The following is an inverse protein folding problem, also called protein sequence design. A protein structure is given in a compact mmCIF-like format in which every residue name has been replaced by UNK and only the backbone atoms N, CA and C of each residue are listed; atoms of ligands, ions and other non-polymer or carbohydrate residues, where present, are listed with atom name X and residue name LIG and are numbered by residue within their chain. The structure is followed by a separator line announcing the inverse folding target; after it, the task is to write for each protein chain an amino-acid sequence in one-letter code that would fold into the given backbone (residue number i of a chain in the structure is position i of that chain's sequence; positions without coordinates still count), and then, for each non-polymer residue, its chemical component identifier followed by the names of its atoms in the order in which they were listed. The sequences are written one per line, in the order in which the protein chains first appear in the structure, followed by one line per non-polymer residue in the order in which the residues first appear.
data_IF_492531364724
#
_entry.id   IF_492531364724
#
_cell.length_a   1.000
_cell.length_b   1.000
_cell.length_c   1.000
_cell.angle_alpha   90.00
_cell.angle_beta   90.00
_cell.angle_gamma   90.00
#
_symmetry.space_group_name_H-M   'P 1'
#
loop_
_entity.id
_entity.type
_entity.pdbx_description
1 polymer ?
#
# COMPACT_ATOMS: atom_id res chain seq x y z
N UNK A 1 1.45 -30.47 -0.46
CA UNK A 1 2.37 -29.40 -0.30
C UNK A 1 3.31 -29.08 0.93
N UNK A 2 4.61 -29.36 1.10
CA UNK A 2 5.47 -28.89 2.32
C UNK A 2 5.51 -27.53 2.57
N UNK A 3 4.76 -27.63 3.77
CA UNK A 3 4.68 -26.25 4.51
C UNK A 3 6.14 -25.75 4.84
N UNK A 4 6.88 -24.74 4.90
CA UNK A 4 8.06 -24.26 5.31
C UNK A 4 7.73 -23.95 6.31
N UNK A 5 7.85 -24.34 7.56
CA UNK A 5 7.87 -23.76 8.77
C UNK A 5 9.27 -23.17 8.87
N UNK A 6 9.04 -21.43 10.07
CA UNK A 6 10.12 -20.99 9.86
C UNK A 6 10.28 -20.59 11.68
N UNK A 7 11.31 -20.68 12.11
CA UNK A 7 11.39 -20.76 13.07
C UNK A 7 11.19 -18.95 14.12
N UNK A 8 10.94 -19.03 14.62
CA UNK A 8 10.86 -17.34 15.44
C UNK A 8 11.83 -16.95 15.57
N UNK A 9 12.78 -17.79 16.55
CA UNK A 9 14.04 -17.66 16.81
C UNK A 9 15.26 -17.02 15.66
N UNK A 10 14.68 -17.67 14.85
CA UNK A 10 16.10 -18.00 13.54
C UNK A 10 15.42 -16.42 12.53
N UNK A 11 14.32 -15.67 12.77
CA UNK A 11 13.84 -14.32 12.59
C UNK A 11 14.22 -13.39 13.54
N UNK A 12 13.94 -13.58 14.52
CA UNK A 12 14.51 -13.19 15.72
C UNK A 12 16.19 -12.48 15.84
N UNK A 13 16.94 -13.72 15.27
CA UNK A 13 18.33 -13.69 15.29
C UNK A 13 18.89 -12.71 14.32
N UNK A 14 18.44 -12.72 12.93
CA UNK A 14 18.50 -12.15 11.91
C UNK A 14 18.38 -11.03 12.02
N UNK A 15 17.21 -10.28 12.19
CA UNK A 15 16.83 -8.73 12.85
C UNK A 15 17.96 -8.16 13.83
N UNK A 16 18.16 -9.02 14.97
CA UNK A 16 19.49 -8.57 16.25
C UNK A 16 20.77 -8.12 15.49
N UNK A 17 21.56 -8.66 14.09
CA UNK A 17 22.56 -8.29 13.74
C UNK A 17 22.27 -6.48 13.06
N UNK A 18 20.98 -5.46 13.26
CA UNK A 18 21.23 -4.83 12.91
C UNK A 18 20.85 -4.20 11.35
N UNK A 19 21.12 -5.14 10.36
CA UNK A 19 21.15 -5.08 9.17
C UNK A 19 20.33 -6.58 8.69
N UNK A 20 19.05 -7.12 8.67
CA UNK A 20 18.97 -8.45 8.46
C UNK A 20 19.01 -8.88 6.90
N UNK A 21 19.12 -9.95 6.89
CA UNK A 21 19.76 -10.64 5.05
C UNK A 21 18.66 -11.36 5.00
N UNK A 22 18.00 -11.77 5.62
CA UNK A 22 16.97 -13.34 5.44
C UNK A 22 15.77 -12.96 5.75
N UNK A 23 14.90 -11.75 6.45
CA UNK A 23 13.57 -11.47 6.75
C UNK A 23 13.55 -9.92 6.67
N UNK A 24 12.98 -9.46 5.87
CA UNK A 24 12.63 -8.19 6.05
C UNK A 24 11.77 -7.70 6.91
N UNK A 25 10.64 -8.63 8.07
CA UNK A 25 9.82 -8.54 8.74
C UNK A 25 9.80 -9.41 10.06
N UNK A 26 9.35 -8.94 11.29
CA UNK A 26 9.20 -9.29 12.24
C UNK A 26 7.93 -9.92 12.09
N UNK A 27 8.21 -11.21 13.51
CA UNK A 27 6.91 -12.19 13.79
C UNK A 27 6.09 -10.57 15.04
N UNK A 28 4.35 -10.62 14.95
CA UNK A 28 3.60 -10.44 16.28
C UNK A 28 3.01 -11.71 16.74
N UNK A 29 2.83 -10.96 18.64
CA UNK A 29 2.52 -12.00 19.54
C UNK A 29 1.53 -11.41 19.30
N UNK A 30 0.65 -11.95 20.01
CA UNK A 30 -1.22 -11.69 20.28
C UNK A 30 -1.38 -10.63 21.34
N UNK A 31 -0.36 -10.37 22.27
CA UNK A 31 -0.09 -9.44 23.14
C UNK A 31 0.14 -8.16 22.13
N UNK A 32 0.82 -8.41 21.56
CA UNK A 32 1.07 -6.80 20.01
C UNK A 32 -0.44 -6.10 19.57
N UNK A 33 -1.47 -6.97 19.80
CA UNK A 33 -3.21 -6.99 18.87
C UNK A 33 -4.13 -7.01 19.99
N UNK A 34 -4.29 -7.00 21.42
CA UNK A 34 -4.92 -7.58 22.25
C UNK A 34 -6.21 -7.21 22.09
N UNK A 35 -6.51 -5.63 21.35
CA UNK A 35 -8.41 -5.33 21.02
C UNK A 35 -7.99 -5.49 19.26
N UNK A 36 -7.44 -6.01 18.86
CA UNK A 36 -7.55 -6.33 17.23
C UNK A 36 -8.85 -8.04 17.07
N UNK A 37 -9.51 -7.54 16.89
CA UNK A 37 -10.79 -9.04 16.51
C UNK A 37 -10.15 -9.85 15.54
N UNK A 38 -10.51 -11.17 15.63
CA UNK A 38 -9.91 -12.24 14.96
C UNK A 38 -10.00 -11.88 13.70
N UNK A 39 -9.18 -11.77 12.45
CA UNK A 39 -9.71 -11.10 11.01
C UNK A 39 -11.08 -12.41 10.73
N UNK A 40 -12.31 -11.38 10.33
CA UNK A 40 -13.37 -12.01 9.41
C UNK A 40 -12.82 -11.73 8.09
N UNK A 41 -13.58 -12.44 7.46
CA UNK A 41 -13.38 -12.07 5.49
C UNK A 41 -13.34 -10.84 5.43
N UNK A 42 -13.91 -9.78 6.16
CA UNK A 42 -13.88 -8.60 5.97
C UNK A 42 -12.39 -7.76 7.09
N UNK A 43 -11.23 -8.02 6.36
CA UNK A 43 -10.90 -6.04 6.34
C UNK A 43 -10.13 -5.81 5.88
N UNK A 44 -10.68 -5.16 4.51
CA UNK A 44 -9.90 -3.96 3.75
C UNK A 44 -9.51 -2.90 4.41
N UNK A 45 -9.79 -2.71 5.64
CA UNK A 45 -9.01 -1.46 6.52
C UNK A 45 -7.83 -1.25 6.62
N UNK A 46 -6.38 -1.13 5.67
CA UNK A 46 -5.24 -1.05 6.24
C UNK A 46 -5.11 -0.19 7.48
N UNK A 47 -5.58 0.86 7.84
CA UNK A 47 -5.75 1.74 8.87
C UNK A 47 -5.54 0.70 10.31
N UNK A 48 -6.31 -0.48 10.06
CA UNK A 48 -6.83 -1.16 11.34
C UNK A 48 -5.04 -1.85 11.91
N UNK A 49 -4.55 -2.39 10.59
CA UNK A 49 -3.54 -3.38 10.54
C UNK A 49 -2.37 -2.59 10.52
N UNK A 50 -1.93 -1.02 9.98
CA UNK A 50 -0.86 -0.34 10.03
C UNK A 50 -0.22 -0.42 11.48
N UNK A 51 -0.30 -0.41 12.31
CA UNK A 51 -0.03 -0.17 13.41
C UNK A 51 1.23 -1.75 14.04
N UNK A 52 0.78 -2.58 13.36
CA UNK A 52 0.89 -3.98 13.49
C UNK A 52 1.82 -3.65 12.18
N UNK A 53 1.78 -3.54 10.97
CA UNK A 53 2.67 -3.29 9.90
C UNK A 53 4.10 -2.70 10.04
N UNK A 54 4.15 -1.40 10.95
CA UNK A 54 4.82 -0.88 11.05
C UNK A 54 5.70 -1.49 11.91
N UNK A 55 5.29 -1.92 12.75
CA UNK A 55 6.03 -2.66 14.32
C UNK A 55 6.31 -3.99 13.51
N UNK A 56 6.19 -4.86 12.44
CA UNK A 56 6.97 -5.70 11.67
C UNK A 56 8.01 -5.21 11.47
N UNK A 57 8.24 -4.57 10.75
CA UNK A 57 8.95 -3.75 10.14
C UNK A 57 10.20 -2.75 10.74
N UNK A 58 9.87 -2.93 12.03
CA UNK A 58 10.84 -1.83 12.79
C UNK A 58 10.76 -0.20 12.23
N UNK A 59 9.49 0.27 11.63
CA UNK A 59 8.82 1.44 10.84
C UNK A 59 8.62 2.62 12.25
N UNK A 60 8.31 3.51 12.52
CA UNK A 60 7.98 4.56 13.56
C UNK A 60 6.74 4.47 13.08
N UNK A 61 5.53 4.94 13.95
CA UNK A 61 4.59 5.10 13.34
C UNK A 61 4.32 6.59 12.77
N UNK A 62 5.62 7.75 13.14
CA UNK A 62 5.63 8.91 12.80
C UNK A 62 6.64 8.85 11.47
N UNK A 63 6.61 8.09 10.80
CA UNK A 63 7.37 7.89 9.29
C UNK A 63 6.36 7.57 8.19
N UNK A 64 4.65 7.38 8.29
CA UNK A 64 3.89 7.04 7.91
C UNK A 64 3.24 8.44 7.71
N UNK A 65 3.09 8.99 5.98
CA UNK A 65 2.32 10.23 5.87
C UNK A 65 0.81 9.95 5.59
N UNK A 66 0.12 10.25 5.56
CA UNK A 66 -1.28 10.54 5.55
C UNK A 66 -1.88 11.46 4.65
N UNK A 67 -2.40 10.83 3.34
CA UNK A 67 -2.67 12.03 2.48
C UNK A 67 -4.75 11.41 2.19
N UNK A 68 -5.60 12.72 2.41
CA UNK A 68 -7.12 12.22 1.99
C UNK A 68 -7.18 12.68 0.73
N UNK A 69 -7.78 11.72 0.23
CA UNK A 69 -8.17 12.81 -1.34
C UNK A 69 -9.89 12.99 -1.03
N UNK A 70 -10.62 14.34 -1.34
CA UNK A 70 -11.94 14.27 -1.62
C UNK A 70 -12.38 14.08 -2.25
N UNK A 71 -13.83 13.22 -2.94
CA UNK A 71 -15.08 12.79 -3.10
C UNK A 71 -14.52 13.73 -4.71
N UNK A 72 -14.28 15.17 -4.86
CA UNK A 72 -13.90 16.14 -6.09
C UNK A 72 -13.00 15.12 -6.94
N UNK A 73 -11.53 15.30 -5.73
CA UNK A 73 -10.32 15.11 -6.30
C UNK A 73 -10.19 13.24 -6.95
N UNK A 74 -10.87 12.44 -6.05
CA UNK A 74 -11.10 11.18 -6.52
C UNK A 74 -11.44 11.02 -7.77
N UNK A 75 -12.85 11.91 -8.19
CA UNK A 75 -13.60 11.85 -9.65
C UNK A 75 -12.86 12.48 -10.97
N UNK A 76 -11.90 13.52 -10.52
CA UNK A 76 -10.73 13.84 -11.36
C UNK A 76 -10.10 12.57 -11.94
N UNK A 77 -9.32 12.12 -10.65
CA UNK A 77 -8.56 10.78 -10.66
C UNK A 77 -9.26 9.70 -11.57
N UNK A 78 -10.24 9.17 -11.59
CA UNK A 78 -11.83 8.59 -12.12
C UNK A 78 -11.24 8.92 -13.77
N UNK A 79 -11.80 9.73 -14.02
CA UNK A 79 -11.89 10.30 -15.26
C UNK A 79 -10.84 9.87 -16.02
N UNK A 80 -9.47 10.77 -15.46
CA UNK A 80 -8.52 10.69 -16.43
C UNK A 80 -7.95 9.01 -16.39
N UNK A 81 -8.15 8.20 -15.52
CA UNK A 81 -8.13 6.46 -15.48
C UNK A 81 -8.43 5.87 -16.52
N UNK A 82 -9.71 6.57 -16.96
CA UNK A 82 -10.63 5.58 -17.91
C UNK A 82 -10.04 5.80 -19.26
N UNK A 83 -9.12 6.77 -19.49
CA UNK A 83 -8.41 7.15 -20.91
C UNK A 83 -6.76 6.85 -20.32
N UNK A 84 -6.66 6.43 -19.09
CA UNK A 84 -4.78 6.56 -19.42
C UNK A 84 -4.73 4.59 -18.38
N UNK A 85 -5.47 3.50 -18.19
CA UNK A 85 -5.65 2.75 -17.16
C UNK A 85 -5.07 1.57 -18.53
N UNK A 86 -5.69 1.63 -19.71
CA UNK A 86 -5.11 0.62 -21.20
C UNK A 86 -3.89 1.12 -21.61
N UNK A 87 -3.31 2.56 -21.71
CA UNK A 87 -2.41 3.04 -22.25
C UNK A 87 -1.49 2.61 -21.50
N UNK A 88 -1.15 2.79 -20.78
CA UNK A 88 -0.25 2.97 -19.35
C UNK A 88 0.42 4.35 -19.32
N UNK A 89 0.28 5.30 -19.85
CA UNK A 89 0.17 6.75 -20.07
C UNK A 89 -0.99 7.78 -19.76
N UNK A 90 0.02 8.82 -19.05
CA UNK A 90 -1.15 10.00 -18.58
C UNK A 90 -1.67 10.23 -19.65
N UNK A 91 -3.47 10.76 -19.75
CA UNK A 91 -3.74 11.15 -21.00
C UNK A 91 -3.32 12.69 -20.72
N UNK A 92 -2.77 13.41 -21.71
CA UNK A 92 -2.63 15.00 -21.71
C UNK A 92 -3.83 16.38 -21.51
N UNK A 93 -5.08 15.34 -22.03
CA UNK A 93 -6.74 16.58 -22.12
C UNK A 93 -6.49 16.06 -20.15
N UNK A 94 -6.53 15.53 -19.37
CA UNK A 94 -6.62 15.46 -18.17
C UNK A 94 -5.53 15.85 -17.08
N UNK A 95 -4.29 16.49 -17.94
CA UNK A 95 -2.89 16.57 -17.39
C UNK A 95 -3.20 18.15 -16.66
N UNK A 96 -4.11 19.15 -16.71
CA UNK A 96 -4.65 20.28 -16.06
C UNK A 96 -5.17 19.85 -15.14
N UNK A 97 -6.40 19.25 -15.52
CA UNK A 97 -7.51 19.19 -14.06
C UNK A 97 -6.84 18.42 -12.96
N UNK A 98 -5.95 17.73 -13.48
CA UNK A 98 -4.97 16.55 -12.06
C UNK A 98 -4.45 17.65 -11.40
N UNK A 99 -3.36 18.73 -12.37
CA UNK A 99 -2.63 19.72 -11.50
C UNK A 99 -3.22 20.64 -10.92
N UNK A 100 -4.22 20.98 -11.18
CA UNK A 100 -5.27 21.74 -10.68
C UNK A 100 -6.08 21.39 -9.28
N UNK A 101 -6.47 20.30 -9.36
CA UNK A 101 -7.28 19.67 -8.20
C UNK A 101 -7.06 18.75 -7.49
N UNK A 102 -5.91 18.00 -7.75
CA UNK A 102 -5.08 16.64 -7.03
C UNK A 102 -3.98 17.00 -6.61
N UNK A 103 -2.89 17.58 -7.56
CA UNK A 103 -1.44 17.38 -6.76
C UNK A 103 -0.94 18.41 -5.51
N UNK A 104 -1.80 19.33 -5.16
CA UNK A 104 -2.07 19.99 -3.85
C UNK A 104 -2.65 19.17 -2.88
N UNK A 105 -3.50 17.85 -2.85
CA UNK A 105 -3.05 17.00 -1.93
C UNK A 105 -2.21 16.60 -1.46
N UNK A 106 -0.80 16.46 -1.93
CA UNK A 106 0.44 15.79 -2.09
C UNK A 106 1.56 17.09 -1.89
N UNK A 107 1.30 18.17 -1.88
CA UNK A 107 2.29 18.92 -1.18
C UNK A 107 3.09 18.68 0.08
N UNK A 108 2.31 18.45 0.55
CA UNK A 108 2.85 17.92 2.11
C UNK A 108 3.42 16.70 2.49
N UNK A 109 3.33 15.64 1.17
CA UNK A 109 4.53 14.70 1.33
C UNK A 109 5.78 15.06 1.20
N UNK A 110 6.67 14.74 2.16
CA UNK A 110 8.19 14.52 2.23
C UNK A 110 8.78 13.06 1.50
N UNK A 111 9.32 13.08 0.53
CA UNK A 111 9.85 11.94 -0.22
C UNK A 111 11.72 12.01 0.56
N UNK A 112 11.43 10.79 0.95
CA UNK A 112 13.20 10.57 1.56
C UNK A 112 13.69 9.80 0.65
N UNK A 113 14.98 9.63 0.59
CA UNK A 113 15.63 9.11 -0.56
C UNK A 113 15.74 7.90 -1.18
N UNK A 114 14.73 6.85 -0.53
CA UNK A 114 14.75 5.80 -0.34
C UNK A 114 13.14 5.46 -1.45
N UNK A 115 12.81 7.22 -1.58
CA UNK A 115 11.37 6.88 -2.11
C UNK A 115 10.09 6.56 -0.93
N UNK A 116 9.02 6.46 -1.47
CA UNK A 116 7.55 6.15 -1.04
C UNK A 116 6.77 4.63 -1.59
N UNK A 117 6.46 4.28 -0.48
CA UNK A 117 5.33 2.98 -0.79
C UNK A 117 3.86 3.95 -0.46
N UNK A 118 3.13 3.92 -1.46
CA UNK A 118 1.40 4.37 -1.17
C UNK A 118 0.50 2.79 -1.09
N UNK A 119 -0.38 2.88 -0.45
CA UNK A 119 -1.49 2.01 -0.01
C UNK A 119 -2.79 2.31 0.25
N UNK A 120 -3.38 1.97 -0.29
CA UNK A 120 -4.92 2.85 -0.21
C UNK A 120 -5.60 1.63 0.86
N UNK A 121 -6.69 1.88 1.12
CA UNK A 121 -7.22 0.85 2.21
C UNK A 121 -7.26 -0.70 1.75
N UNK A 122 -8.14 -0.86 0.47
CA UNK A 122 -7.80 -2.32 0.07
C UNK A 122 -6.73 -2.91 -0.95
N UNK A 123 -6.33 -1.49 -1.45
CA UNK A 123 -5.08 -2.41 -2.61
C UNK A 123 -3.50 -0.96 -2.39
N UNK A 124 -3.01 -1.87 -3.13
CA UNK A 124 -1.78 -0.88 -3.59
C UNK A 124 -1.69 -1.13 -5.20
N UNK A 125 -1.37 0.64 -5.71
CA UNK A 125 -1.54 0.60 -7.24
C UNK A 125 -0.74 -0.23 -7.52
N UNK A 126 0.72 -1.19 -7.17
CA UNK A 126 1.87 -1.48 -7.57
C UNK A 126 1.32 -1.90 -9.31
N UNK A 127 0.04 -2.23 -9.98
CA UNK A 127 0.25 -2.39 -11.18
C UNK A 127 0.30 -1.21 -12.50
N UNK A 128 0.22 0.06 -11.77
CA UNK A 128 0.08 1.12 -12.16
C UNK A 128 1.73 1.74 -13.20
N UNK A 129 1.47 2.54 -14.12
CA UNK A 129 2.96 2.55 -14.97
C UNK A 129 4.03 3.52 -14.31
N UNK A 130 5.24 3.19 -14.62
CA UNK A 130 6.53 3.60 -13.55
C UNK A 130 6.99 5.24 -14.76
N UNK A 131 7.27 6.21 -14.37
CA UNK A 131 8.46 6.99 -14.71
C UNK A 131 9.56 6.35 -15.16
N UNK A 132 9.86 6.23 -14.44
CA UNK A 132 11.02 5.40 -14.73
C UNK A 132 11.06 3.47 -14.59
N UNK A 133 11.27 2.66 -15.83
CA UNK A 133 10.77 1.56 -15.83
C UNK A 133 11.40 0.73 -14.56
N UNK A 134 11.19 -0.17 -13.69
CA UNK A 134 11.65 -0.47 -12.78
C UNK A 134 11.54 -0.24 -11.54
N UNK A 135 11.58 1.11 -11.34
CA UNK A 135 11.25 1.79 -10.19
C UNK A 135 9.97 2.09 -9.79
N UNK A 136 9.76 1.29 -8.39
CA UNK A 136 8.51 1.16 -8.05
C UNK A 136 7.90 1.83 -6.37
N UNK A 137 9.29 2.62 -6.00
CA UNK A 137 9.33 3.59 -5.50
C UNK A 137 8.60 4.82 -6.34
N UNK A 138 8.10 5.66 -5.47
CA UNK A 138 7.64 7.20 -5.49
C UNK A 138 8.48 7.96 -5.15
N UNK A 139 9.25 8.79 -5.92
CA UNK A 139 9.88 10.10 -5.36
C UNK A 139 9.24 11.47 -5.77
N UNK A 140 8.43 12.05 -6.39
CA UNK A 140 7.43 12.78 -6.65
C UNK A 140 6.19 12.99 -6.82
N UNK A 141 4.99 13.64 -6.49
CA UNK A 141 3.93 14.08 -6.87
C UNK A 141 3.40 13.58 -8.52
N UNK A 142 4.48 13.73 -9.40
CA UNK A 142 3.78 12.75 -10.68
C UNK A 142 3.94 11.36 -10.75
N UNK A 143 4.81 10.79 -10.16
CA UNK A 143 4.81 9.50 -9.90
C UNK A 143 3.92 9.26 -9.38
N UNK A 144 3.26 9.65 -8.50
CA UNK A 144 1.96 9.22 -7.62
C UNK A 144 0.59 9.52 -8.44
N UNK A 145 0.74 10.70 -9.44
CA UNK A 145 -0.76 11.08 -10.12
C UNK A 145 -0.70 9.84 -10.99
N UNK A 146 0.53 9.92 -12.00
CA UNK A 146 0.79 8.82 -12.47
C UNK A 146 0.58 7.52 -12.37
N UNK A 147 0.85 6.55 -11.03
CA UNK A 147 0.71 5.45 -10.37
C UNK A 147 -0.91 5.37 -10.43
N UNK A 148 -1.95 5.99 -9.51
CA UNK A 148 -3.18 6.68 -9.39
C UNK A 148 -3.83 5.99 -10.99
N UNK A 149 -3.48 6.89 -11.75
CA UNK A 149 -4.28 7.56 -13.03
C UNK A 149 -4.73 5.86 -14.06
N UNK A 150 -3.24 5.38 -13.36
CA UNK A 150 -2.25 4.15 -14.67
C UNK A 150 -3.00 2.62 -13.90
N UNK A 151 -3.32 2.62 -12.68
CA UNK A 151 -3.55 1.48 -11.77
C UNK A 151 -4.80 1.21 -12.30
N UNK A 152 -5.24 -0.08 -12.78
CA UNK A 152 -7.09 -0.78 -12.48
C UNK A 152 -7.07 -0.98 -10.95
N UNK A 153 -6.21 -1.57 -10.21
CA UNK A 153 -6.75 -1.37 -8.95
C UNK A 153 -6.56 -0.02 -8.22
N UNK A 154 -6.15 0.74 -7.95
CA UNK A 154 -6.38 2.32 -7.48
C UNK A 154 -8.34 2.48 -8.37
N UNK A 155 -8.08 2.57 -9.68
CA UNK A 155 -9.41 2.85 -10.54
C UNK A 155 -10.41 2.07 -9.47
N UNK A 156 -10.46 1.02 -9.33
CA UNK A 156 -11.39 0.10 -8.66
C UNK A 156 -11.94 0.49 -7.27
N UNK A 157 -10.78 0.94 -6.70
CA UNK A 157 -10.89 1.50 -5.29
C UNK A 157 -11.78 2.60 -5.18
N UNK A 158 -11.37 3.65 -6.27
CA UNK A 158 -12.10 5.17 -6.17
C UNK A 158 -13.64 4.86 -6.97
N UNK A 159 -13.58 4.11 -7.76
CA UNK A 159 -15.19 3.68 -8.47
C UNK A 159 -16.33 3.13 -7.32
N UNK A 160 -15.15 2.46 -6.50
CA UNK A 160 -16.13 1.78 -5.17
C UNK A 160 -16.68 3.14 -4.30
N UNK A 161 -15.76 3.95 -3.92
CA UNK A 161 -15.36 5.09 -3.01
C UNK A 161 -16.69 5.77 -3.51
N UNK A 162 -16.77 6.24 -5.14
CA UNK A 162 -17.13 6.87 -5.73
C UNK A 162 -18.80 6.31 -5.85
N UNK A 163 -19.61 4.83 -5.64
CA UNK A 163 -20.38 4.96 -5.66
C UNK A 163 -21.23 4.37 -4.27
N UNK A 164 -20.45 4.72 -3.08
CA UNK A 164 -20.95 4.84 -1.72
C UNK A 164 -20.41 5.99 -1.64
N UNK A 165 -21.56 6.49 0.03
CA UNK A 165 -21.48 7.26 0.53
C UNK A 165 -19.99 8.44 1.47
N UNK A 166 -19.43 7.56 0.81
CA UNK A 166 -17.94 8.04 1.76
C UNK A 166 -17.94 9.74 0.56
N UNK A 167 -17.21 10.51 1.24
CA UNK A 167 -16.93 12.06 1.31
C UNK A 167 -15.75 12.22 0.92
N UNK A 168 -14.38 11.19 1.44
CA UNK A 168 -12.96 11.12 1.21
C UNK A 168 -12.19 9.75 1.27
N UNK A 169 -11.23 9.32 0.86
CA UNK A 169 -10.32 8.38 0.99
C UNK A 169 -9.07 8.48 1.54
N UNK A 170 -8.67 7.37 2.68
CA UNK A 170 -7.63 7.57 2.61
C UNK A 170 -6.24 7.07 1.93
N UNK A 171 -5.24 7.37 2.05
CA UNK A 171 -3.67 6.98 1.73
C UNK A 171 -2.45 7.00 2.14
N UNK A 172 -2.28 5.92 2.67
CA UNK A 172 -0.94 5.38 3.29
C UNK A 172 0.53 5.65 2.71
N UNK A 173 1.12 6.17 3.37
CA UNK A 173 2.69 6.73 2.38
C UNK A 173 3.81 6.39 3.45
N UNK A 174 4.28 5.07 3.04
CA UNK A 174 5.54 4.66 4.41
C UNK A 174 6.97 4.45 3.39
N UNK A 175 7.99 4.76 4.54
CA UNK A 175 9.09 4.45 3.73
C UNK A 175 9.22 3.26 2.63
N UNK A 176 9.59 3.45 1.20
CA UNK A 176 10.11 1.80 0.51
C UNK A 176 11.19 1.36 1.07
N UNK A 177 10.65 0.62 1.24
CA UNK A 177 11.66 -1.00 1.16
C UNK A 177 12.24 -1.87 -0.01
N UNK A 178 12.75 -1.61 -0.67
CA UNK A 178 13.68 -2.87 -2.08
C UNK A 178 13.27 -4.36 -1.51
N UNK A 179 13.68 -4.40 -0.29
CA UNK A 179 13.83 -5.93 0.16
C UNK A 179 12.44 -6.49 -0.17
N UNK A 180 11.34 -5.86 -0.05
CA UNK A 180 10.02 -6.01 0.04
C UNK A 180 9.30 -6.17 -1.10
N UNK A 181 10.28 -7.14 -2.33
CA UNK A 181 9.91 -7.69 -3.44
C UNK A 181 8.57 -8.45 -3.31
N UNK A 182 8.09 -8.37 -4.66
CA UNK A 182 6.92 -9.29 -4.84
C UNK A 182 7.06 -10.64 -5.10
N UNK A 183 8.49 -10.75 -5.34
CA UNK A 183 8.88 -12.40 -5.94
C UNK A 183 8.69 -13.09 -4.40
N UNK A 184 8.77 -12.52 -3.71
CA UNK A 184 8.85 -13.24 -2.07
C UNK A 184 7.32 -12.82 -1.52
N UNK A 185 6.37 -12.20 -1.85
CA UNK A 185 5.20 -12.06 -1.17
C UNK A 185 4.50 -13.32 -1.82
N UNK A 186 3.90 -14.06 -0.15
CA UNK A 186 3.08 -15.05 -0.51
C UNK A 186 1.53 -14.66 0.38
N UNK A 187 0.50 -15.70 -0.34
CA UNK A 187 -1.03 -15.40 0.23
C UNK A 187 -1.62 -16.60 1.35
N UNK A 188 -1.35 -16.67 2.08
CA UNK A 188 -1.84 -17.98 3.35
C UNK A 188 -3.10 -17.17 3.20
N UNK A 189 -3.99 -18.02 3.28
CA UNK A 189 -5.24 -18.80 3.69
C UNK A 189 -5.39 -19.33 4.71
N UNK A 190 -6.36 -18.67 5.56
CA UNK A 190 -6.31 -19.29 6.84
C UNK A 190 -8.01 -19.72 7.21
N UNK A 191 -8.28 -20.85 7.88
CA UNK A 191 -9.57 -21.47 7.74
C UNK A 191 -10.15 -20.87 9.11
N UNK A 192 -11.35 -20.13 8.99
CA UNK A 192 -11.77 -19.08 9.72
C UNK A 192 -12.39 -20.03 11.01
N UNK A 193 -12.42 -19.53 12.12
CA UNK A 193 -12.33 -19.91 13.80
C UNK A 193 -11.96 -21.07 14.07
N UNK A 194 -11.02 -22.08 13.40
CA UNK A 194 -9.39 -22.81 13.47
C UNK A 194 -8.44 -22.19 13.51
N UNK A 195 -8.31 -21.02 12.57
CA UNK A 195 -6.99 -20.18 12.33
C UNK A 195 -5.78 -20.91 11.46
N UNK A 196 -5.96 -22.00 11.18
CA UNK A 196 -5.15 -23.56 10.46
C UNK A 196 -4.89 -22.63 9.64
N UNK A 197 -3.63 -23.02 8.69
CA UNK A 197 -3.51 -22.48 7.03
C UNK A 197 -3.52 -23.74 6.65
N UNK A 198 -4.61 -23.14 5.38
CA UNK A 198 -5.21 -24.14 4.45
C UNK A 198 -4.52 -23.92 2.96
N UNK A 199 -3.89 -23.54 3.12
CA UNK A 199 -2.70 -22.58 1.64
C UNK A 199 -2.15 -21.75 2.09
N UNK A 200 -1.42 -21.53 0.82
CA UNK A 200 -0.02 -20.21 0.88
C UNK A 200 -0.15 -19.95 -0.65
#
# INVERSE_FOLDING_TARGET
MKLHIVDFRDVQRDLDTGVPTNFNTNFHTAEDAPDLPIPTNLPYSFDRWLPLILKTRDIPNTATQTVSLTRAQVRVIVNAAGASVHTRVLNRAYAEDLQDEVHSAFEKLSFPPEGLFVRLGACSPKDGAQTIPGQTSLHSVDDIVLRLTTSGRASSTFSNMLNSDAQEIQMFFLPFDARMRTQREYRVFCVPGSLRISAV
#
